data_IF_070464868482
#
_entry.id   IF_070464868482
#
_cell.length_a   1.000
_cell.length_b   1.000
_cell.length_c   1.000
_cell.angle_alpha   90.00
_cell.angle_beta   90.00
_cell.angle_gamma   90.00
#
_symmetry.space_group_name_H-M   'P 1'
#
loop_
_entity.id
_entity.type
_entity.pdbx_description
1 polymer ?
#
# COMPACT_ATOMS: atom_id res chain seq x y z
N UNK A 1 -0.69 -8.83 41.28
CA UNK A 1 -0.77 -7.46 41.07
C UNK A 1 -1.04 -6.77 39.86
N UNK A 2 -2.13 -6.21 38.86
CA UNK A 2 -1.85 -5.75 37.74
C UNK A 2 -2.59 -4.26 37.55
N UNK A 3 -1.48 -3.71 37.02
CA UNK A 3 -1.43 -1.74 36.84
C UNK A 3 -2.09 -2.03 35.53
N UNK A 4 -3.13 -1.48 35.19
CA UNK A 4 -3.60 -1.12 33.94
C UNK A 4 -3.07 0.16 34.05
N UNK A 5 -2.18 0.87 33.63
CA UNK A 5 -1.59 2.25 33.29
C UNK A 5 -2.58 2.50 32.10
N UNK A 6 -3.91 3.77 32.32
CA UNK A 6 -5.31 3.98 31.75
C UNK A 6 -4.47 4.67 30.85
N UNK A 7 -3.94 4.86 29.35
CA UNK A 7 -3.42 5.36 28.58
C UNK A 7 -4.81 6.26 27.77
N UNK A 8 -4.49 7.30 28.46
CA UNK A 8 -5.99 8.49 27.62
C UNK A 8 -6.09 8.19 25.90
N UNK A 9 -7.12 7.61 25.59
CA UNK A 9 -7.28 7.72 24.49
C UNK A 9 -8.34 9.07 23.74
N UNK A 10 -7.45 8.89 22.49
CA UNK A 10 -8.30 10.41 22.14
C UNK A 10 -9.10 9.81 20.92
N UNK A 11 -10.24 10.20 20.92
CA UNK A 11 -12.06 9.76 19.93
C UNK A 11 -11.88 10.72 18.79
N UNK A 12 -11.88 10.40 18.02
CA UNK A 12 -12.91 11.34 16.76
C UNK A 12 -14.24 11.47 16.85
N UNK A 13 -14.75 12.75 16.61
CA UNK A 13 -16.06 13.40 17.30
C UNK A 13 -16.95 12.79 15.99
N UNK A 14 -16.21 12.19 14.48
CA UNK A 14 -16.59 12.80 13.55
C UNK A 14 -16.67 10.98 13.19
N UNK A 15 -15.97 9.61 13.50
CA UNK A 15 -16.09 8.46 12.58
C UNK A 15 -15.49 7.59 14.34
N UNK A 16 -15.56 6.34 14.14
CA UNK A 16 -14.90 5.63 15.24
C UNK A 16 -13.26 5.66 15.49
N UNK A 17 -13.00 6.24 14.75
CA UNK A 17 -11.11 6.48 15.07
C UNK A 17 -10.57 6.29 16.45
N UNK A 18 -10.18 6.04 16.63
CA UNK A 18 -9.72 6.37 18.10
C UNK A 18 -8.16 5.97 18.28
N UNK A 19 -7.13 6.77 19.21
CA UNK A 19 -5.55 6.75 18.90
C UNK A 19 -5.56 7.30 20.14
N UNK A 20 -4.20 6.65 20.89
CA UNK A 20 -3.25 7.24 22.21
C UNK A 20 -2.85 8.25 22.35
N UNK A 21 -2.39 8.68 20.75
CA UNK A 21 -1.85 9.91 20.39
C UNK A 21 -2.77 10.83 20.23
N UNK A 22 -2.41 12.58 20.60
CA UNK A 22 -3.15 13.93 20.45
C UNK A 22 -2.82 13.82 19.32
N UNK A 23 -1.63 13.89 18.83
CA UNK A 23 -0.95 14.62 17.35
C UNK A 23 -1.94 13.54 16.07
N UNK A 24 -2.00 12.31 16.36
CA UNK A 24 -2.05 11.03 15.54
C UNK A 24 -4.16 11.75 15.15
N UNK A 25 -4.59 12.17 16.48
CA UNK A 25 -6.11 12.31 16.30
C UNK A 25 -6.35 13.91 15.34
N UNK A 26 -5.28 14.57 15.62
CA UNK A 26 -5.50 16.06 14.79
C UNK A 26 -5.14 15.75 13.46
N UNK A 27 -4.43 14.53 12.99
CA UNK A 27 -3.49 14.67 11.64
C UNK A 27 -4.67 14.07 11.12
N UNK A 28 -5.63 13.14 12.05
CA UNK A 28 -6.91 11.97 11.60
C UNK A 28 -8.03 13.51 11.14
N UNK A 29 -8.43 14.00 11.92
CA UNK A 29 -9.03 15.18 11.73
C UNK A 29 -9.01 15.98 10.52
N UNK A 30 -7.54 16.24 10.01
CA UNK A 30 -7.20 17.11 9.19
C UNK A 30 -7.57 16.09 7.76
N UNK A 31 -7.23 14.86 7.76
CA UNK A 31 -6.76 14.29 6.75
C UNK A 31 -8.19 13.82 5.84
N UNK A 32 -9.05 13.12 7.23
CA UNK A 32 -10.62 12.60 7.21
C UNK A 32 -12.00 13.43 6.86
N UNK A 33 -11.56 14.55 8.08
CA UNK A 33 -12.86 15.37 7.98
C UNK A 33 -12.61 16.89 7.75
N UNK A 34 -10.87 16.84 7.79
CA UNK A 34 -10.34 18.75 6.98
C UNK A 34 -11.25 18.63 5.54
N UNK A 35 -11.48 20.13 5.28
CA UNK A 35 -11.55 20.93 4.47
C UNK A 35 -10.09 21.46 4.11
N UNK A 36 -9.39 21.63 4.42
CA UNK A 36 -7.79 21.71 4.23
C UNK A 36 -7.39 20.89 3.43
N UNK A 37 -7.09 21.47 1.87
CA UNK A 37 -6.27 20.64 0.68
C UNK A 37 -4.75 21.44 0.76
N UNK A 38 -3.44 20.66 0.45
CA UNK A 38 -2.71 21.11 0.15
C UNK A 38 -2.54 20.95 -1.67
N UNK A 39 -2.31 22.13 -2.27
CA UNK A 39 -2.41 22.34 -4.07
C UNK A 39 -0.96 22.39 -4.48
N UNK A 40 -1.10 21.65 -5.17
CA UNK A 40 0.46 21.80 -6.17
C UNK A 40 0.35 23.22 -7.28
N UNK A 41 1.56 24.05 -7.26
CA UNK A 41 1.87 25.19 -7.43
C UNK A 41 1.59 24.97 -9.21
N UNK A 42 2.46 24.05 -9.23
CA UNK A 42 2.59 23.42 -11.40
C UNK A 42 2.31 22.64 -11.45
N UNK A 43 0.82 22.11 -10.66
CA UNK A 43 -0.02 21.83 -11.67
C UNK A 43 -1.13 21.33 -10.54
N UNK A 44 -2.38 20.59 -11.51
CA UNK A 44 -3.91 20.51 -10.50
C UNK A 44 -4.20 19.55 -9.50
N UNK A 45 -2.61 18.84 -8.61
CA UNK A 45 -2.80 18.14 -7.91
C UNK A 45 -2.90 18.28 -6.82
N UNK A 46 -4.03 17.78 -5.99
CA UNK A 46 -4.72 18.39 -4.83
C UNK A 46 -4.41 16.93 -3.72
N UNK A 47 -3.74 17.07 -2.48
CA UNK A 47 -3.82 16.31 -1.30
C UNK A 47 -4.06 16.39 -0.07
N UNK A 48 -4.86 15.79 0.71
CA UNK A 48 -4.76 16.45 2.18
C UNK A 48 -3.78 16.14 3.14
N UNK A 49 -2.78 15.99 2.56
CA UNK A 49 -1.27 15.38 3.61
C UNK A 49 0.10 16.33 2.94
N UNK A 50 0.20 17.65 3.45
CA UNK A 50 1.68 17.80 3.48
C UNK A 50 2.85 16.86 3.13
N UNK A 51 2.74 15.96 3.77
CA UNK A 51 3.77 15.12 3.13
C UNK A 51 3.48 14.75 2.00
N UNK A 52 2.38 14.45 1.53
CA UNK A 52 2.47 13.75 0.13
C UNK A 52 2.30 15.02 -1.36
N UNK A 53 2.17 16.17 -0.55
CA UNK A 53 2.41 17.11 -1.59
C UNK A 53 3.49 17.47 -1.82
N UNK A 54 4.71 17.56 -0.73
CA UNK A 54 5.99 17.42 -0.64
C UNK A 54 6.74 16.46 -1.93
N UNK A 55 6.46 15.11 -1.73
CA UNK A 55 6.31 14.33 -2.26
C UNK A 55 6.11 13.93 -3.45
N UNK A 56 4.85 14.25 -3.92
CA UNK A 56 4.63 14.93 -5.14
C UNK A 56 5.32 15.95 -5.93
N UNK A 57 5.65 17.21 -5.39
CA UNK A 57 6.70 18.32 -5.86
C UNK A 57 8.04 17.72 -5.74
N UNK A 58 8.56 17.01 -4.95
CA UNK A 58 9.79 16.32 -5.46
C UNK A 58 9.80 15.06 -6.55
N UNK A 59 8.47 14.49 -6.63
CA UNK A 59 8.08 13.03 -7.71
C UNK A 59 8.27 13.73 -9.51
N UNK A 60 7.82 15.42 -9.24
CA UNK A 60 6.70 15.62 -10.54
C UNK A 60 7.52 16.86 -10.67
N UNK A 61 7.69 18.07 -10.28
CA UNK A 61 7.91 19.44 -10.47
C UNK A 61 9.21 19.30 -9.57
N UNK A 62 10.21 18.76 -8.91
CA UNK A 62 11.39 18.79 -7.91
C UNK A 62 12.38 18.85 -8.99
N UNK A 63 13.42 18.87 -8.93
CA UNK A 63 14.74 18.81 -9.81
C UNK A 63 16.00 17.77 -8.90
N UNK A 64 15.43 17.65 -7.15
CA UNK A 64 16.02 16.70 -6.63
C UNK A 64 15.92 15.13 -6.96
N UNK A 65 17.03 14.91 -8.03
CA UNK A 65 17.41 13.33 -8.39
C UNK A 65 17.92 12.63 -7.30
N UNK A 66 17.24 11.43 -7.12
CA UNK A 66 18.60 10.48 -6.48
C UNK A 66 18.49 9.67 -7.59
N UNK A 67 19.78 9.42 -7.61
CA UNK A 67 20.80 8.37 -8.80
C UNK A 67 21.47 7.24 -8.57
N UNK A 68 21.27 6.45 -9.17
CA UNK A 68 22.15 5.07 -8.66
C UNK A 68 23.88 5.26 -8.99
N UNK A 69 24.36 5.27 -8.24
CA UNK A 69 25.88 5.17 -8.72
C UNK A 69 26.65 4.32 -9.16
N UNK A 70 25.52 2.87 -9.35
CA UNK A 70 25.95 1.66 -10.39
C UNK A 70 25.09 1.40 -11.88
N UNK A 71 24.47 2.62 -12.02
CA UNK A 71 23.89 2.48 -13.39
C UNK A 71 23.14 3.61 -13.42
N UNK A 72 22.79 4.42 -14.66
CA UNK A 72 21.87 5.73 -14.87
C UNK A 72 20.71 5.65 -14.55
N UNK A 73 20.02 4.49 -13.47
CA UNK A 73 18.78 4.66 -12.93
C UNK A 73 18.68 5.73 -12.33
N UNK A 74 17.48 6.59 -12.25
CA UNK A 74 17.08 7.60 -11.85
C UNK A 74 15.79 7.60 -11.00
N UNK A 75 15.50 7.95 -9.58
CA UNK A 75 14.28 8.36 -9.20
C UNK A 75 14.51 9.37 -8.32
N UNK A 76 13.19 10.31 -7.80
CA UNK A 76 12.78 10.93 -6.90
C UNK A 76 12.62 11.30 -5.54
N UNK A 77 12.49 9.68 -5.47
CA UNK A 77 12.54 9.52 -3.82
C UNK A 77 13.60 8.33 -3.03
N UNK A 78 14.31 8.93 -2.22
CA UNK A 78 15.04 8.16 -0.97
C UNK A 78 14.78 6.83 -1.49
N UNK A 79 13.42 6.17 -0.59
CA UNK A 79 13.15 4.65 -0.42
C UNK A 79 13.27 3.82 -2.01
N UNK A 80 12.86 4.64 -3.46
CA UNK A 80 13.21 3.79 -3.99
C UNK A 80 13.63 3.59 -4.98
N UNK A 81 15.04 4.66 -4.15
CA UNK A 81 16.78 4.43 -4.74
C UNK A 81 17.03 3.12 -4.12
N UNK A 82 17.40 3.23 -2.93
CA UNK A 82 17.50 2.16 -2.12
C UNK A 82 16.74 1.29 -1.98
N UNK A 83 15.58 0.97 -2.53
CA UNK A 83 15.15 -0.43 -3.15
C UNK A 83 15.33 -0.83 -4.67
N UNK A 84 15.84 0.22 -5.97
CA UNK A 84 16.38 -0.09 -6.80
C UNK A 84 17.78 -0.78 -6.41
N UNK A 85 18.16 -0.37 -5.50
CA UNK A 85 19.79 -0.57 -4.92
C UNK A 85 19.98 -2.24 -5.14
N UNK A 86 18.67 -2.50 -3.85
CA UNK A 86 18.60 -4.11 -3.29
C UNK A 86 18.33 -4.90 -4.71
N UNK A 87 17.33 -4.19 -5.72
CA UNK A 87 16.73 -5.20 -6.48
C UNK A 87 17.94 -5.18 -7.56
N UNK A 88 18.84 -4.73 -7.69
CA UNK A 88 19.63 -4.01 -9.07
C UNK A 88 21.18 -4.67 -9.03
N UNK A 89 21.37 -4.22 -7.74
CA UNK A 89 23.09 -4.18 -7.52
C UNK A 89 23.24 -4.92 -6.21
N UNK A 90 22.17 -4.88 -5.02
CA UNK A 90 22.55 -5.78 -3.71
C UNK A 90 22.29 -7.23 -4.06
N UNK A 91 23.21 -7.98 -3.22
CA UNK A 91 23.13 -9.21 -2.47
C UNK A 91 21.98 -9.50 -1.89
N UNK A 92 21.47 -8.65 -1.22
CA UNK A 92 20.16 -8.90 0.08
C UNK A 92 19.22 -9.63 -0.56
N UNK A 93 18.87 -11.03 -0.24
CA UNK A 93 17.89 -12.09 -0.63
C UNK A 93 17.23 -12.66 0.35
N UNK A 94 16.28 -12.44 0.45
CA UNK A 94 14.87 -12.95 1.10
C UNK A 94 14.85 -14.68 0.75
N UNK A 95 15.75 -15.82 1.69
CA UNK A 95 15.50 -16.76 0.86
C UNK A 95 14.48 -17.64 2.02
N UNK A 96 13.74 -18.32 1.29
CA UNK A 96 12.91 -19.63 1.99
C UNK A 96 13.88 -20.83 3.00
N UNK A 97 13.06 -21.13 4.09
CA UNK A 97 13.88 -21.93 4.81
C UNK A 97 13.45 -23.17 4.93
N UNK A 98 12.42 -23.81 3.81
CA UNK A 98 12.05 -25.11 3.61
C UNK A 98 11.94 -25.09 1.85
N UNK A 99 12.12 -24.70 1.11
CA UNK A 99 12.38 -24.73 -0.43
C UNK A 99 13.65 -23.76 -0.97
N UNK A 100 13.70 -23.94 -2.57
CA UNK A 100 14.72 -22.89 -2.76
C UNK A 100 14.19 -21.70 -3.36
N UNK A 101 13.41 -21.21 -3.33
CA UNK A 101 12.50 -20.43 -3.22
C UNK A 101 13.64 -19.23 -2.56
N UNK A 102 13.80 -17.95 -3.89
CA UNK A 102 14.38 -16.67 -3.22
C UNK A 102 13.80 -15.81 -3.42
N UNK A 103 13.36 -14.37 -2.92
CA UNK A 103 13.16 -13.28 -3.54
C UNK A 103 13.87 -11.86 -2.75
N UNK A 104 13.61 -10.65 -3.34
CA UNK A 104 14.08 -9.59 -2.78
C UNK A 104 13.45 -8.91 -2.18
N UNK A 105 12.00 -8.93 -1.68
CA UNK A 105 11.61 -8.65 -1.12
C UNK A 105 10.94 -9.58 -0.25
N UNK A 106 10.85 -8.74 1.58
CA UNK A 106 10.50 -9.71 2.32
C UNK A 106 8.94 -10.19 2.68
N UNK A 107 8.15 -8.83 2.02
CA UNK A 107 6.64 -9.42 1.59
C UNK A 107 6.06 -10.45 0.69
N UNK A 108 7.15 -10.83 -0.52
CA UNK A 108 7.04 -12.01 -1.36
C UNK A 108 7.08 -13.23 -0.61
N UNK A 109 8.30 -13.23 0.16
CA UNK A 109 8.82 -14.34 0.70
C UNK A 109 7.65 -14.34 2.22
N UNK A 110 7.11 -13.63 2.91
CA UNK A 110 5.58 -13.62 3.49
C UNK A 110 4.39 -14.38 3.21
N UNK A 111 4.69 -14.16 1.73
CA UNK A 111 3.35 -14.62 1.11
C UNK A 111 3.46 -15.78 0.19
N UNK A 112 5.12 -16.27 0.10
CA UNK A 112 5.43 -17.55 -0.54
C UNK A 112 5.19 -18.72 0.32
N UNK A 113 5.51 -18.00 1.74
CA UNK A 113 5.46 -19.09 3.39
C UNK A 113 3.83 -19.48 3.18
N UNK A 114 3.32 -18.82 3.27
CA UNK A 114 1.66 -18.93 3.31
C UNK A 114 0.98 -19.51 2.47
N UNK A 115 1.50 -19.29 0.94
CA UNK A 115 0.94 -20.20 0.07
C UNK A 115 1.10 -21.18 -0.12
N UNK A 116 2.44 -21.77 -0.17
CA UNK A 116 3.71 -22.85 -0.67
C UNK A 116 3.61 -23.73 0.60
N UNK A 117 3.48 -22.77 2.32
CA UNK A 117 4.28 -24.57 3.30
C UNK A 117 2.87 -23.35 4.23
N UNK A 118 2.03 -22.80 3.99
CA UNK A 118 0.89 -22.24 5.31
C UNK A 118 -0.09 -23.21 5.04
N UNK A 119 -0.86 -23.34 6.05
CA UNK A 119 -1.82 -24.31 6.02
C UNK A 119 -3.27 -23.75 6.02
N UNK A 120 -3.03 -21.95 6.07
CA UNK A 120 -4.42 -21.55 6.20
C UNK A 120 -5.13 -20.96 4.71
N UNK A 121 -6.28 -21.69 3.99
CA UNK A 121 -6.89 -21.37 3.42
C UNK A 121 -8.08 -20.18 3.35
N UNK A 122 -8.31 -19.42 2.40
CA UNK A 122 -9.56 -18.58 2.54
C UNK A 122 -10.86 -18.91 1.29
N UNK A 123 -11.77 -19.00 1.85
CA UNK A 123 -13.01 -19.85 1.29
C UNK A 123 -13.99 -18.57 1.16
N UNK A 124 -14.07 -18.37 -0.24
CA UNK A 124 -15.65 -17.65 -0.47
C UNK A 124 -16.95 -17.64 0.24
N UNK A 125 -17.36 -16.87 0.55
CA UNK A 125 -18.58 -16.81 1.36
C UNK A 125 -19.71 -17.13 0.49
N UNK A 126 -19.63 -16.97 -0.73
CA UNK A 126 -20.63 -17.22 -1.93
C UNK A 126 -21.02 -18.34 -2.88
N UNK A 127 -19.51 -19.21 -2.43
CA UNK A 127 -19.38 -20.34 -3.32
C UNK A 127 -18.29 -21.20 -2.63
N UNK A 128 -18.09 -22.59 -3.31
CA UNK A 128 -17.15 -23.27 -2.99
C UNK A 128 -15.67 -23.50 -3.05
N UNK A 129 -15.64 -21.97 -3.47
CA UNK A 129 -14.03 -21.88 -3.90
C UNK A 129 -13.22 -21.55 -2.82
N UNK A 130 -11.95 -21.78 -2.94
CA UNK A 130 -11.12 -21.82 -1.90
C UNK A 130 -9.27 -21.33 -2.54
N UNK A 131 -8.46 -20.77 -1.89
CA UNK A 131 -7.55 -20.53 -2.20
C UNK A 131 -6.09 -20.35 -0.67
N UNK A 132 -5.09 -20.43 -0.88
CA UNK A 132 -4.07 -20.20 0.22
C UNK A 132 -3.52 -18.86 0.25
N UNK A 133 -3.85 -17.78 -1.07
CA UNK A 133 -3.84 -16.48 -1.54
C UNK A 133 -5.08 -15.57 -1.08
N UNK A 134 -4.50 -14.68 -0.47
CA UNK A 134 -6.03 -13.71 0.31
C UNK A 134 -6.07 -12.78 -1.46
N UNK A 135 -5.17 -12.54 -1.85
CA UNK A 135 -5.22 -11.75 -3.47
C UNK A 135 -6.34 -12.53 -4.27
N UNK A 136 -6.06 -13.78 -4.12
CA UNK A 136 -6.72 -14.54 -4.98
C UNK A 136 -8.69 -14.69 -4.56
N UNK A 137 -8.49 -14.71 -3.43
CA UNK A 137 -9.93 -14.49 -2.69
C UNK A 137 -10.67 -12.80 -3.04
N UNK A 138 -9.97 -12.12 -2.86
CA UNK A 138 -9.93 -10.84 -3.51
C UNK A 138 -10.47 -10.34 -4.81
N UNK A 139 -9.98 -11.05 -5.56
CA UNK A 139 -9.81 -11.06 -6.94
C UNK A 139 -11.32 -11.72 -7.41
N UNK A 140 -11.09 -13.26 -7.04
CA UNK A 140 -12.47 -14.18 -6.75
C UNK A 140 -13.77 -13.27 -6.74
N UNK A 141 -13.96 -13.02 -5.29
CA UNK A 141 -14.59 -12.11 -4.97
C UNK A 141 -15.36 -10.93 -6.20
N UNK A 142 -14.05 -10.09 -6.15
CA UNK A 142 -14.99 -8.75 -7.54
C UNK A 142 -15.45 -9.11 -9.13
N UNK A 143 -14.92 -10.45 -9.39
CA UNK A 143 -14.97 -11.14 -10.37
C UNK A 143 -16.06 -11.76 -10.39
N UNK A 144 -16.77 -12.87 -9.69
CA UNK A 144 -17.82 -13.64 -9.33
C UNK A 144 -18.77 -13.09 -8.48
N UNK A 145 -18.55 -12.46 -7.52
CA UNK A 145 -19.50 -11.89 -6.46
C UNK A 145 -20.19 -10.54 -6.51
N UNK A 146 -19.23 -9.33 -7.04
CA UNK A 146 -19.20 -8.22 -7.58
C UNK A 146 -20.31 -7.84 -8.79
N UNK A 147 -20.99 -6.97 -8.55
CA UNK A 147 -21.88 -6.39 -9.56
C UNK A 147 -21.38 -4.82 -10.11
N UNK A 148 -19.58 -4.63 -9.53
CA UNK A 148 -18.92 -3.87 -9.53
C UNK A 148 -18.30 -3.72 -10.95
N UNK A 149 -18.22 -3.29 -11.68
CA UNK A 149 -17.95 -2.85 -13.19
C UNK A 149 -16.91 -2.03 -13.67
N UNK A 150 -16.00 -1.94 -14.25
CA UNK A 150 -14.99 -0.94 -14.63
C UNK A 150 -14.91 -0.66 -16.06
N UNK A 151 -15.78 0.09 -16.67
CA UNK A 151 -16.18 0.41 -18.21
C UNK A 151 -14.84 1.42 -18.23
N UNK A 152 -14.13 1.33 -19.67
CA UNK A 152 -13.09 2.43 -20.36
C UNK A 152 -13.65 3.73 -20.47
N UNK A 153 -13.11 4.70 -20.36
CA UNK A 153 -13.76 6.09 -21.06
C UNK A 153 -13.32 6.12 -21.86
N UNK A 154 -12.70 5.41 -22.71
CA UNK A 154 -12.52 5.81 -24.21
C UNK A 154 -13.22 4.49 -25.30
N UNK A 155 -13.54 3.33 -24.33
CA UNK A 155 -14.47 2.18 -25.77
C UNK A 155 -15.09 1.60 -24.74
N UNK A 156 -15.62 0.73 -25.45
CA UNK A 156 -16.95 0.07 -24.84
C UNK A 156 -16.69 -1.15 -24.07
N UNK A 157 -15.52 -1.23 -23.67
CA UNK A 157 -14.48 -2.00 -23.10
C UNK A 157 -15.33 -2.51 -21.74
N UNK A 158 -15.58 -3.81 -20.85
CA UNK A 158 -16.23 -3.37 -19.35
C UNK A 158 -15.38 -4.62 -18.64
N UNK A 159 -14.54 -4.66 -17.60
CA UNK A 159 -13.78 -5.36 -16.84
C UNK A 159 -14.69 -5.62 -15.78
N UNK A 160 -15.01 -6.84 -14.92
CA UNK A 160 -14.74 -7.59 -13.31
C UNK A 160 -13.79 -7.28 -12.47
N UNK A 161 -12.98 -7.19 -13.25
CA UNK A 161 -11.33 -6.78 -12.52
C UNK A 161 -10.52 -5.76 -13.06
N UNK A 162 -10.70 -4.78 -11.42
CA UNK A 162 -10.03 -3.51 -12.37
C UNK A 162 -8.49 -3.70 -12.10
N UNK A 163 -7.67 -3.90 -13.94
CA UNK A 163 -6.63 -3.57 -14.10
C UNK A 163 -5.90 -2.21 -13.44
N UNK A 164 -5.43 -1.71 -13.14
CA UNK A 164 -4.26 -1.03 -11.82
C UNK A 164 -2.98 -0.55 -12.39
#
# INVERSE_FOLDING_TARGET
MNVRHGSTQFKCGQCDYVTTYELNLKRHMNVHHGSTQFKCTDCDYVTKSKKCLREHMNGRHGSTQFKCTACDYVTTGKPFLKRHMNVRHGSTQFKCGQCDYVTIYELNLKRHMNVHHGSTQFKCTGCDYVTKDKRNLKRHMNVRHSSTQFKCTGCDYVTKDKIV
#
